data_IF_681160123611
#
_entry.id   IF_681160123611
#
_cell.length_a   1.000
_cell.length_b   1.000
_cell.length_c   1.000
_cell.angle_alpha   90.00
_cell.angle_beta   90.00
_cell.angle_gamma   90.00
#
_symmetry.space_group_name_H-M   'P 1'
#
loop_
_entity.id
_entity.type
_entity.pdbx_description
1 polymer ?
#
# COMPACT_ATOMS: atom_id res chain seq x y z
N UNK A 1 8.78 -11.19 -14.87
CA UNK A 1 8.29 -10.60 -14.30
C UNK A 1 7.14 -11.06 -13.35
N UNK A 2 6.69 -10.42 -11.95
CA UNK A 2 5.59 -10.65 -11.05
C UNK A 2 4.10 -10.49 -11.74
N UNK A 3 4.23 -9.92 -12.53
CA UNK A 3 2.72 -9.79 -13.47
C UNK A 3 2.55 -10.91 -14.11
N UNK A 4 4.17 -11.44 -14.60
CA UNK A 4 3.24 -12.77 -15.45
C UNK A 4 2.90 -14.01 -14.50
N UNK A 5 3.15 -13.52 -13.30
CA UNK A 5 3.12 -15.01 -12.14
C UNK A 5 1.57 -14.86 -11.22
N UNK A 6 0.82 -13.54 -11.69
CA UNK A 6 -0.49 -13.16 -10.93
C UNK A 6 -0.31 -12.81 -9.77
N UNK A 7 0.75 -11.88 -9.09
CA UNK A 7 1.06 -11.53 -7.87
C UNK A 7 0.27 -10.48 -7.70
N UNK A 8 -0.82 -10.73 -6.45
CA UNK A 8 -1.49 -9.63 -6.36
C UNK A 8 -1.47 -8.41 -5.15
N UNK A 9 -0.23 -8.93 -4.43
CA UNK A 9 -0.06 -8.12 -3.28
C UNK A 9 1.73 -8.20 -2.91
N UNK A 10 2.29 -6.80 -2.99
CA UNK A 10 4.03 -6.86 -2.93
C UNK A 10 4.25 -5.67 -2.40
N UNK A 11 4.84 -6.45 -1.44
CA UNK A 11 5.41 -5.69 0.04
C UNK A 11 6.74 -5.59 -0.12
N UNK A 12 7.14 -3.96 0.44
CA UNK A 12 8.75 -3.38 0.14
C UNK A 12 8.45 -3.04 1.65
N UNK A 13 10.29 -2.91 2.46
CA UNK A 13 10.49 -2.27 3.11
C UNK A 13 11.35 -0.76 2.70
N UNK A 14 12.44 -0.80 3.24
CA UNK A 14 13.45 0.54 2.69
C UNK A 14 13.32 1.80 2.98
N UNK A 15 11.83 2.14 2.37
CA UNK A 15 11.58 3.80 2.53
C UNK A 15 10.77 3.54 3.77
N UNK A 16 11.29 4.61 5.13
CA UNK A 16 10.68 4.14 6.20
C UNK A 16 9.48 5.34 6.63
N UNK A 17 8.47 4.64 5.59
CA UNK A 17 6.91 5.61 5.53
C UNK A 17 5.82 4.36 5.12
N UNK A 18 4.57 4.36 5.15
CA UNK A 18 3.72 3.98 4.93
C UNK A 18 3.39 4.20 3.27
N UNK A 19 3.02 3.39 2.40
CA UNK A 19 2.60 3.63 1.05
C UNK A 19 2.09 2.60 0.55
N UNK A 20 0.66 3.26 -0.58
CA UNK A 20 -0.03 1.88 -0.88
C UNK A 20 -0.73 2.41 -2.90
N UNK A 21 -0.57 1.70 -3.47
CA UNK A 21 -0.95 1.90 -5.09
C UNK A 21 -1.95 1.57 -5.06
N UNK A 22 -3.03 1.95 -5.87
CA UNK A 22 -3.74 1.25 -6.78
C UNK A 22 -3.51 0.13 -6.87
N UNK A 23 -4.46 -0.90 -7.89
CA UNK A 23 -4.10 -2.22 -7.92
C UNK A 23 -3.82 -1.67 -9.43
N UNK A 24 -2.25 -2.00 -9.75
CA UNK A 24 -1.77 -1.77 -11.37
C UNK A 24 -1.52 -3.50 -11.84
N UNK A 25 -1.66 -2.14 -13.10
CA UNK A 25 -0.51 -3.77 -14.43
C UNK A 25 0.33 -2.66 -15.15
N UNK A 26 1.13 -2.94 -15.98
CA UNK A 26 2.26 -2.54 -17.20
C UNK A 26 3.48 -2.62 -15.91
N UNK A 27 4.16 -1.71 -16.34
CA UNK A 27 5.60 -1.90 -15.79
C UNK A 27 5.96 -0.38 -14.74
N UNK A 28 6.90 -0.67 -14.16
CA UNK A 28 7.49 0.29 -13.65
C UNK A 28 7.43 2.04 -13.82
N UNK A 29 8.26 1.60 -15.26
CA UNK A 29 8.32 3.42 -16.14
C UNK A 29 6.99 3.73 -16.67
N UNK A 30 5.85 2.84 -16.69
CA UNK A 30 4.31 3.14 -17.41
C UNK A 30 3.22 1.96 -16.49
N UNK A 31 3.06 2.72 -14.92
CA UNK A 31 2.07 2.01 -14.54
C UNK A 31 1.14 2.47 -15.20
N UNK A 32 0.07 1.13 -15.15
CA UNK A 32 -1.71 1.50 -15.37
C UNK A 32 -2.29 1.07 -14.24
N UNK A 33 -3.12 1.99 -13.62
CA UNK A 33 -4.04 1.92 -13.00
C UNK A 33 -5.49 1.06 -13.44
N UNK A 34 -5.40 -0.39 -12.98
CA UNK A 34 -6.95 -1.60 -13.50
C UNK A 34 -8.14 -1.09 -12.50
N UNK A 35 -7.74 -0.64 -11.31
CA UNK A 35 -8.88 -0.10 -10.15
C UNK A 35 -8.64 0.66 -9.04
N UNK A 36 -9.28 1.21 -8.55
CA UNK A 36 -9.54 2.46 -7.41
C UNK A 36 -9.83 2.49 -6.24
N UNK A 37 -10.91 1.44 -6.08
CA UNK A 37 -12.18 1.34 -5.20
C UNK A 37 -11.52 0.88 -3.55
N UNK A 38 -10.74 -0.07 -3.89
CA UNK A 38 -10.00 -0.99 -2.75
C UNK A 38 -10.66 -1.97 -2.47
N UNK A 39 -11.29 -2.27 -3.43
CA UNK A 39 -12.15 -3.98 -3.45
C UNK A 39 -11.53 -4.23 -4.95
N UNK A 40 -10.32 -5.03 -4.73
CA UNK A 40 -9.59 -5.29 -5.76
C UNK A 40 -10.17 -6.71 -6.21
N UNK A 41 -10.14 -7.09 -7.83
CA UNK A 41 -9.64 -8.74 -8.12
C UNK A 41 -8.15 -9.03 -7.92
N UNK A 42 -8.34 -10.47 -8.02
CA UNK A 42 -7.16 -11.53 -7.93
C UNK A 42 -6.71 -11.50 -9.29
N UNK A 43 -5.58 -11.16 -9.66
CA UNK A 43 -5.35 -11.44 -10.91
C UNK A 43 -5.66 -10.28 -12.13
N UNK A 44 -6.10 -9.38 -11.96
CA UNK A 44 -6.32 -8.21 -12.51
C UNK A 44 -5.12 -7.63 -12.66
N UNK A 45 -3.82 -7.54 -11.38
CA UNK A 45 -2.77 -6.70 -11.40
C UNK A 45 -2.35 -6.94 -9.76
N UNK A 46 -1.21 -5.86 -9.46
CA UNK A 46 -1.00 -6.05 -8.07
C UNK A 46 -1.05 -4.99 -7.41
N UNK A 47 -1.03 -5.19 -6.15
CA UNK A 47 -1.14 -3.80 -5.60
C UNK A 47 0.18 -3.78 -4.62
N UNK A 48 0.45 -2.52 -4.71
CA UNK A 48 1.82 -2.30 -4.03
C UNK A 48 2.34 -1.35 -3.03
N UNK A 49 3.09 -2.08 -1.31
CA UNK A 49 2.48 -1.61 -0.23
C UNK A 49 3.81 -1.76 0.51
N UNK A 50 4.48 -0.22 0.37
CA UNK A 50 5.30 0.17 1.26
C UNK A 50 5.20 0.03 2.90
N UNK A 51 5.49 -0.71 3.76
CA UNK A 51 4.99 -0.85 4.99
C UNK A 51 6.46 -0.83 5.52
N UNK A 52 6.94 0.32 5.54
CA UNK A 52 8.40 0.42 6.41
C UNK A 52 8.47 1.84 7.81
N UNK A 53 7.09 2.04 7.71
CA UNK A 53 7.13 2.58 9.13
C UNK A 53 6.91 2.12 10.43
N UNK A 54 8.11 1.13 11.24
CA UNK A 54 8.27 0.36 11.89
C UNK A 54 8.87 0.72 13.03
N UNK A 55 9.16 2.12 13.41
CA UNK A 55 10.00 3.10 14.15
C UNK A 55 11.36 4.16 13.30
N UNK A 56 11.79 3.14 12.68
CA UNK A 56 13.14 3.94 12.28
C UNK A 56 13.69 4.98 11.75
N UNK A 57 13.76 6.11 11.99
CA UNK A 57 14.70 7.03 11.29
C UNK A 57 12.90 7.39 9.39
N UNK A 58 12.10 7.86 10.14
CA UNK A 58 11.05 8.38 9.43
C UNK A 58 11.39 9.26 8.14
N UNK A 59 10.33 9.25 6.99
CA UNK A 59 11.17 9.67 6.10
C UNK A 59 9.73 10.17 5.19
N UNK A 60 10.10 11.26 4.32
CA UNK A 60 8.78 12.14 3.96
C UNK A 60 8.10 10.83 2.45
N UNK A 61 7.10 11.48 2.62
CA UNK A 61 6.26 10.81 1.39
C UNK A 61 6.07 12.15 -0.23
N UNK A 62 5.75 11.65 -0.89
CA UNK A 62 5.29 12.35 -2.44
C UNK A 62 4.30 13.30 -2.14
N UNK A 63 4.30 14.71 -2.68
CA UNK A 63 3.10 15.36 -2.54
C UNK A 63 3.52 16.67 -3.73
N UNK A 64 2.74 16.75 -4.53
CA UNK A 64 1.63 15.40 -4.11
C UNK A 64 1.47 14.02 -4.46
N UNK A 65 0.57 13.43 -4.47
CA UNK A 65 1.10 11.85 -4.71
C UNK A 65 1.01 11.72 -6.44
N UNK A 66 1.85 10.75 -6.49
CA UNK A 66 1.24 10.31 -8.30
C UNK A 66 0.13 9.61 -8.71
N UNK A 67 -0.22 9.60 -9.80
CA UNK A 67 -1.86 8.97 -10.13
C UNK A 67 -2.18 7.58 -9.98
N UNK A 68 -1.07 7.12 -9.23
CA UNK A 68 -0.88 5.56 -9.04
C UNK A 68 -0.59 5.18 -7.43
N UNK A 69 -0.51 6.19 -7.10
CA UNK A 69 -0.50 5.97 -5.56
C UNK A 69 -2.02 6.42 -4.52
N UNK A 70 -2.74 5.60 -4.07
CA UNK A 70 -4.01 5.62 -3.25
C UNK A 70 -3.68 6.42 -2.39
N UNK A 71 -2.76 6.08 -1.48
CA UNK A 71 -2.42 6.55 -0.16
C UNK A 71 -1.05 6.70 0.28
N UNK A 72 -0.58 7.34 1.48
CA UNK A 72 0.30 7.24 1.67
C UNK A 72 0.52 8.40 3.18
N UNK A 73 1.74 7.70 4.32
CA UNK A 73 1.86 8.36 5.72
C UNK A 73 3.20 8.42 5.48
N UNK A 74 3.73 10.02 5.97
CA UNK A 74 5.36 10.47 6.10
C UNK A 74 5.14 11.38 7.13
N UNK A 75 6.31 11.97 6.73
CA UNK A 75 6.65 12.65 7.63
C UNK A 75 6.41 14.56 7.41
N UNK A 76 5.67 14.68 6.44
CA UNK A 76 5.56 15.66 5.79
C UNK A 76 3.89 15.08 5.38
N UNK A 77 3.13 14.12 6.15
CA UNK A 77 1.82 14.25 5.74
C UNK A 77 1.14 15.13 6.84
N UNK A 78 -0.33 15.55 6.75
CA UNK A 78 -0.97 15.67 7.58
C UNK A 78 -1.11 15.12 9.05
N UNK A 79 -1.12 15.36 10.01
CA UNK A 79 -0.78 14.69 11.57
C UNK A 79 0.46 14.54 11.71
N UNK A 80 1.52 14.15 11.01
CA UNK A 80 2.47 13.71 10.53
C UNK A 80 2.66 12.37 10.59
N UNK A 81 3.69 11.30 10.82
CA UNK A 81 3.86 10.24 10.39
C UNK A 81 2.85 9.08 10.94
N UNK A 82 2.45 8.09 10.48
CA UNK A 82 1.70 7.09 11.85
C UNK A 82 2.76 5.65 11.30
N UNK A 83 3.82 5.57 12.40
CA UNK A 83 3.95 4.37 12.75
C UNK A 83 3.33 3.44 12.98
N UNK A 84 3.69 1.72 12.53
CA UNK A 84 2.84 1.03 12.28
C UNK A 84 2.78 -0.77 11.32
N UNK A 85 2.25 -1.17 11.25
CA UNK A 85 2.50 -2.63 10.76
C UNK A 85 1.47 -2.94 9.83
N UNK A 86 0.78 -3.98 8.90
CA UNK A 86 0.37 -4.04 8.08
C UNK A 86 -0.22 -5.40 8.46
N UNK A 87 -1.54 -5.62 9.18
CA UNK A 87 -2.01 -6.77 9.23
C UNK A 87 -2.69 -7.64 7.72
N UNK A 88 -2.29 -8.98 7.42
CA UNK A 88 -3.12 -9.60 6.08
C UNK A 88 -3.58 -10.54 6.75
N UNK A 89 -5.28 -10.85 6.94
CA UNK A 89 -5.85 -12.36 6.58
C UNK A 89 -6.01 -12.61 5.49
N UNK A 90 -5.76 -13.82 5.04
CA UNK A 90 -5.79 -14.73 3.72
C UNK A 90 -7.08 -15.82 4.08
N UNK A 91 -8.05 -15.69 3.17
CA UNK A 91 -9.02 -17.03 3.31
C UNK A 91 -8.81 -17.71 1.68
N UNK A 92 -9.72 -18.48 1.47
CA UNK A 92 -10.01 -19.20 0.12
C UNK A 92 -10.29 -18.51 -0.72
N UNK A 93 -10.88 -17.46 -0.66
CA UNK A 93 -11.82 -16.49 -1.14
C UNK A 93 -11.27 -14.75 -1.26
N UNK A 94 -10.26 -14.37 -0.41
CA UNK A 94 -10.20 -13.07 -0.54
C UNK A 94 -8.90 -12.96 0.79
N UNK A 95 -8.04 -11.72 0.23
CA UNK A 95 -6.74 -11.44 1.08
C UNK A 95 -7.20 -9.86 1.52
N UNK A 96 -7.36 -10.08 2.90
CA UNK A 96 -7.68 -8.55 3.72
C UNK A 96 -6.44 -7.67 4.32
N UNK A 97 -6.32 -6.72 3.68
CA UNK A 97 -5.27 -5.80 4.89
C UNK A 97 -5.47 -4.72 5.16
N UNK A 98 -5.03 -4.28 6.56
CA UNK A 98 -5.27 -3.22 7.01
C UNK A 98 -4.03 -3.07 7.84
N UNK A 99 -4.21 -1.50 7.91
CA UNK A 99 -2.59 -0.63 8.28
C UNK A 99 -3.24 -0.51 9.13
N UNK A 100 -2.36 -0.23 11.14
CA UNK A 100 -2.59 -0.36 12.20
C UNK A 100 -1.50 0.72 12.85
N UNK A 101 -1.78 2.25 12.65
CA UNK A 101 -1.10 3.02 13.69
C UNK A 101 -0.60 2.65 15.12
N UNK A 102 0.68 2.27 15.37
CA UNK A 102 0.67 2.06 16.84
C UNK A 102 1.39 3.15 17.47
N UNK A 103 2.04 4.14 16.68
CA UNK A 103 2.44 5.27 17.58
C UNK A 103 2.32 6.55 16.47
N UNK A 104 3.03 8.12 16.73
CA UNK A 104 2.50 8.94 16.02
C UNK A 104 0.98 9.50 15.57
N UNK A 105 0.80 9.22 14.26
CA UNK A 105 -0.72 9.69 14.05
C UNK A 105 -1.29 8.62 13.35
N UNK A 106 -1.61 8.11 15.27
CA UNK A 106 -2.64 7.43 15.58
C UNK A 106 -4.13 6.93 14.97
N UNK A 107 -4.48 8.39 14.27
CA UNK A 107 -5.32 8.59 13.34
C UNK A 107 -5.57 8.23 12.01
N UNK A 108 -4.34 7.89 11.35
CA UNK A 108 -4.07 7.38 9.66
C UNK A 108 -4.44 5.81 10.41
N UNK A 109 -5.35 5.49 9.14
CA UNK A 109 -5.68 4.14 8.63
C UNK A 109 -6.08 3.61 6.69
N UNK A 110 -5.64 2.55 7.00
CA UNK A 110 -6.01 2.28 5.67
C UNK A 110 -5.97 0.55 5.65
N UNK A 111 -7.34 0.33 4.52
CA UNK A 111 -7.69 -1.16 4.27
C UNK A 111 -8.15 -1.48 2.87
N UNK A 112 -7.66 -2.70 2.22
CA UNK A 112 -7.60 -2.86 0.92
C UNK A 112 -7.90 -4.51 0.94
N UNK A 113 -9.14 -4.99 0.33
CA UNK A 113 -9.38 -6.54 -0.33
C UNK A 113 -8.96 -6.60 -1.34
N UNK A 114 -8.36 -8.00 -1.78
CA UNK A 114 -8.41 -8.62 -3.36
C UNK A 114 -9.05 -9.99 -2.85
N UNK A 115 -10.38 -9.96 -3.97
CA UNK A 115 -11.37 -10.85 -4.01
C UNK A 115 -10.83 -11.61 -4.95
N UNK A 116 -11.27 -13.22 -4.98
CA UNK A 116 -11.08 -14.19 -5.90
C UNK A 116 -12.30 -14.52 -6.81
#
# INVERSE_FOLDING_TARGET
MLLGKGVDLILSGHDHNYSRSHQLTGTAAAPVVVDRDGTFAAGAGSVLVTVGAGGHNARTVASPLPAWAATASGTNSPGGIAFGHLEITATPTALTARYVADAGNTAYSDSFVVAR
#
